data_IF_072289033989
#
_entry.id   IF_072289033989
#
_cell.length_a   1.000
_cell.length_b   1.000
_cell.length_c   1.000
_cell.angle_alpha   90.00
_cell.angle_beta   90.00
_cell.angle_gamma   90.00
#
_symmetry.space_group_name_H-M   'P 1'
#
loop_
_entity.id
_entity.type
_entity.pdbx_description
1 polymer ?
#
# COMPACT_ATOMS: atom_id res chain seq x y z
N UNK A 1 13.64 22.29 -19.64
CA UNK A 1 12.44 21.75 -19.11
C UNK A 1 13.29 21.16 -18.26
N UNK A 2 13.21 21.45 -16.42
CA UNK A 2 13.70 21.16 -15.52
C UNK A 2 12.89 19.50 -15.09
N UNK A 3 13.69 18.39 -15.02
CA UNK A 3 12.60 17.28 -14.29
C UNK A 3 12.43 17.02 -13.55
N UNK A 4 11.75 15.70 -12.66
CA UNK A 4 11.00 15.74 -11.59
C UNK A 4 11.18 15.57 -10.44
N UNK A 5 12.58 15.50 -10.19
CA UNK A 5 13.33 15.84 -9.07
C UNK A 5 13.69 17.29 -8.60
N UNK A 6 13.06 17.56 -8.08
CA UNK A 6 13.47 19.18 -6.94
C UNK A 6 12.28 19.98 -6.70
N UNK A 7 11.56 19.56 -5.61
CA UNK A 7 10.38 20.40 -5.48
C UNK A 7 10.90 21.36 -3.98
N UNK A 8 11.58 21.99 -4.66
CA UNK A 8 11.79 23.38 -3.47
C UNK A 8 11.32 24.39 -4.04
N UNK A 9 11.00 25.70 -3.40
CA UNK A 9 10.64 26.75 -3.09
C UNK A 9 9.26 27.30 -3.44
N UNK A 10 7.70 28.14 -2.97
CA UNK A 10 8.06 29.10 -2.29
C UNK A 10 6.68 29.47 -1.42
N UNK A 11 7.28 30.10 -0.06
CA UNK A 11 6.31 31.18 0.46
C UNK A 11 7.04 31.80 1.53
N UNK A 12 7.51 33.04 1.05
CA UNK A 12 7.86 33.61 1.95
C UNK A 12 7.07 34.92 2.64
N UNK A 13 6.96 35.27 3.87
CA UNK A 13 6.60 36.68 4.09
C UNK A 13 6.60 36.83 5.78
N UNK A 14 8.17 37.23 6.25
CA UNK A 14 8.76 37.65 7.98
C UNK A 14 9.47 36.51 8.23
N UNK A 15 10.81 36.40 7.45
CA UNK A 15 12.03 36.95 8.35
C UNK A 15 12.43 35.99 9.63
N UNK A 16 11.95 34.79 9.53
CA UNK A 16 12.39 33.07 10.18
C UNK A 16 12.04 32.24 9.17
N UNK A 17 13.48 31.77 8.85
CA UNK A 17 13.37 30.52 8.13
C UNK A 17 12.18 29.87 8.70
N UNK A 18 11.02 28.98 7.43
CA UNK A 18 10.47 28.32 8.11
C UNK A 18 11.10 26.84 8.61
N UNK A 19 10.75 26.08 9.57
CA UNK A 19 11.48 24.81 9.78
C UNK A 19 10.88 23.85 8.53
N UNK A 20 12.35 23.17 7.65
CA UNK A 20 11.52 22.47 6.62
C UNK A 20 10.99 21.27 7.08
N UNK A 21 10.44 21.13 7.33
CA UNK A 21 9.13 19.48 7.34
C UNK A 21 9.76 19.03 6.29
N UNK A 22 10.59 17.91 6.82
CA UNK A 22 11.02 17.11 6.17
C UNK A 22 10.18 16.12 6.01
N UNK A 23 8.83 16.26 4.58
CA UNK A 23 7.80 15.10 4.29
C UNK A 23 8.66 14.14 4.08
N UNK A 24 9.09 13.07 4.81
CA UNK A 24 9.64 11.74 4.32
C UNK A 24 9.19 11.23 2.94
N UNK A 25 10.19 10.52 2.19
CA UNK A 25 9.75 10.58 0.53
C UNK A 25 8.77 9.87 0.39
N UNK A 26 7.72 10.06 0.25
CA UNK A 26 6.53 9.35 0.12
C UNK A 26 6.60 8.74 -1.00
N UNK A 27 5.99 7.42 -1.03
CA UNK A 27 5.81 6.80 -2.65
C UNK A 27 4.67 5.88 -2.70
N UNK A 28 4.20 5.68 -3.63
CA UNK A 28 3.08 5.22 -3.95
C UNK A 28 2.89 4.05 -5.15
N UNK A 29 2.90 2.89 -4.49
CA UNK A 29 3.00 1.69 -4.95
C UNK A 29 1.84 1.07 -5.37
N UNK A 30 1.04 0.49 -6.33
CA UNK A 30 -0.78 -0.51 -7.00
C UNK A 30 0.01 -1.86 -7.24
N UNK A 31 -1.11 -2.65 -6.46
CA UNK A 31 -0.90 -4.44 -7.06
C UNK A 31 -1.75 -4.33 -8.40
N UNK A 32 -2.09 -4.86 -8.66
CA UNK A 32 -3.11 -5.49 -9.92
C UNK A 32 -4.89 -5.45 -9.74
N UNK A 33 -5.27 -5.48 -8.28
CA UNK A 33 -6.60 -5.32 -8.48
C UNK A 33 -7.22 -3.93 -8.62
N UNK A 34 -6.32 -2.94 -8.55
CA UNK A 34 -7.35 -1.54 -8.47
C UNK A 34 -6.15 -0.19 -9.07
N UNK A 35 -5.27 -0.36 -10.40
CA UNK A 35 -4.56 0.05 -10.76
C UNK A 35 -4.98 1.66 -11.74
N UNK A 36 -6.35 2.00 -11.95
CA UNK A 36 -7.11 3.18 -12.21
C UNK A 36 -7.16 3.89 -10.83
N UNK A 37 -7.31 3.51 -10.00
CA UNK A 37 -7.73 4.13 -8.56
C UNK A 37 -6.64 4.66 -8.39
N UNK A 38 -5.62 3.96 -8.17
CA UNK A 38 -4.27 4.56 -7.91
C UNK A 38 -3.66 5.48 -8.71
N UNK A 39 -3.61 5.31 -9.95
CA UNK A 39 -3.36 6.10 -10.55
C UNK A 39 -4.15 7.89 -10.42
N UNK A 40 -5.31 7.54 -10.52
CA UNK A 40 -6.34 8.87 -10.15
C UNK A 40 -5.77 9.27 -8.25
N UNK A 41 -5.53 8.22 -7.78
CA UNK A 41 -4.88 8.94 -6.33
C UNK A 41 -3.54 9.64 -6.55
N UNK A 42 -2.40 9.07 -7.14
CA UNK A 42 -1.22 9.46 -7.87
C UNK A 42 -1.40 10.71 -8.50
N UNK A 43 -2.39 10.61 -9.38
CA UNK A 43 -2.56 12.11 -10.43
C UNK A 43 -2.87 13.59 -8.90
N UNK A 44 -4.09 13.34 -8.00
CA UNK A 44 -4.34 14.27 -7.18
C UNK A 44 -2.92 14.08 -6.10
N UNK A 45 -2.55 13.59 -5.75
CA UNK A 45 -1.46 14.32 -4.92
C UNK A 45 -0.20 13.93 -5.50
N UNK A 46 -0.21 14.87 -7.50
CA UNK A 46 0.47 14.91 -7.25
C UNK A 46 1.76 14.40 -8.19
N UNK A 47 2.00 13.28 -7.59
CA UNK A 47 2.81 11.97 -7.75
C UNK A 47 2.57 11.15 -8.75
N UNK A 48 3.67 10.44 -9.26
CA UNK A 48 3.37 9.12 -9.97
C UNK A 48 3.77 7.78 -9.05
N UNK A 49 3.05 6.68 -9.57
CA UNK A 49 3.02 5.46 -9.05
C UNK A 49 4.36 4.83 -9.15
N UNK A 50 5.56 3.89 -8.14
CA UNK A 50 6.56 4.02 -8.36
C UNK A 50 6.40 2.69 -8.90
N UNK A 51 7.95 2.14 -9.38
CA UNK A 51 8.69 1.25 -10.38
C UNK A 51 8.43 0.15 -9.51
N UNK A 52 7.22 -0.69 -9.78
CA UNK A 52 7.72 -2.32 -9.08
C UNK A 52 6.59 -3.03 -10.39
N UNK A 53 7.46 -4.29 -10.60
CA UNK A 53 6.76 -5.57 -11.39
C UNK A 53 5.57 -6.32 -10.37
N UNK A 54 4.53 -6.04 -10.98
CA UNK A 54 3.55 -6.76 -10.05
C UNK A 54 3.13 -7.93 -10.73
N UNK A 55 3.76 -9.06 -11.34
CA UNK A 55 2.99 -10.30 -12.15
C UNK A 55 2.85 -11.58 -11.44
N UNK A 56 3.25 -12.55 -12.33
CA UNK A 56 2.96 -14.12 -12.13
C UNK A 56 4.10 -15.03 -12.66
N UNK A 57 4.89 -16.10 -11.86
CA UNK A 57 5.36 -16.80 -12.68
C UNK A 57 4.58 -18.08 -13.72
N UNK A 58 5.58 -18.77 -14.39
CA UNK A 58 4.35 -19.53 -15.55
C UNK A 58 3.55 -20.75 -14.59
N UNK A 59 3.73 -20.94 -13.40
CA UNK A 59 3.01 -21.93 -12.46
C UNK A 59 2.07 -21.06 -11.80
N UNK A 60 1.38 -19.97 -12.20
CA UNK A 60 0.79 -19.13 -11.69
C UNK A 60 1.33 -18.63 -9.91
N UNK A 61 2.03 -18.57 -9.35
CA UNK A 61 3.04 -17.91 -8.03
C UNK A 61 2.99 -15.94 -8.26
N UNK A 62 3.25 -15.99 -7.34
CA UNK A 62 3.07 -14.28 -7.29
C UNK A 62 4.11 -13.93 -7.04
N UNK A 63 4.99 -12.92 -8.23
CA UNK A 63 6.39 -12.65 -8.51
C UNK A 63 6.09 -11.11 -8.31
N UNK A 64 7.22 -10.52 -7.43
CA UNK A 64 7.26 -8.90 -7.41
C UNK A 64 8.05 -8.78 -7.11
N UNK A 65 8.86 -7.36 -8.03
CA UNK A 65 10.12 -6.84 -8.06
C UNK A 65 9.83 -5.38 -7.44
N UNK A 66 10.50 -4.43 -6.73
CA UNK A 66 10.50 -3.34 -6.78
C UNK A 66 12.12 -2.71 -6.82
N UNK A 67 11.78 -1.71 -8.25
CA UNK A 67 12.84 -1.35 -8.98
C UNK A 67 13.42 -0.31 -8.85
N UNK A 68 12.89 0.58 -7.33
CA UNK A 68 13.26 1.56 -6.92
C UNK A 68 13.29 1.50 -5.46
N UNK A 69 14.67 2.70 -5.06
CA UNK A 69 15.23 3.17 -4.08
C UNK A 69 13.49 3.10 -3.17
N UNK A 70 13.44 2.45 -1.81
CA UNK A 70 12.30 3.00 -0.97
C UNK A 70 12.91 2.91 0.72
N UNK A 71 14.25 2.44 0.65
CA UNK A 71 15.23 2.81 2.20
C UNK A 71 14.38 4.36 3.01
N UNK A 72 13.96 4.11 4.30
CA UNK A 72 13.18 5.18 4.82
C UNK A 72 12.37 5.74 4.30
N UNK A 73 11.99 5.55 3.02
CA UNK A 73 10.30 6.39 2.79
C UNK A 73 9.04 5.81 3.35
N UNK A 74 8.37 6.53 3.53
CA UNK A 74 7.54 6.49 4.04
C UNK A 74 6.15 6.17 2.28
N UNK A 75 6.64 4.48 2.49
CA UNK A 75 5.21 3.53 1.68
C UNK A 75 3.70 3.98 1.81
N UNK A 76 3.40 3.60 0.45
CA UNK A 76 1.66 3.74 0.78
C UNK A 76 1.45 2.53 -0.73
N UNK A 77 0.76 1.64 -0.14
CA UNK A 77 0.52 0.08 -1.16
C UNK A 77 -0.76 0.18 -1.82
N UNK A 78 -1.59 0.69 -2.74
CA UNK A 78 -2.58 0.80 -2.95
C UNK A 78 -3.52 -0.46 -3.55
N UNK A 79 -4.17 -0.97 -3.23
CA UNK A 79 -4.57 -2.52 -3.42
C UNK A 79 -5.71 -3.28 -2.56
N UNK A 80 -6.73 -3.20 -3.33
CA UNK A 80 -8.01 -4.03 -2.49
C UNK A 80 -8.00 -5.31 -2.72
N UNK A 81 -8.55 -6.08 -1.57
CA UNK A 81 -8.75 -7.40 -2.16
C UNK A 81 -10.09 -7.84 -2.47
N UNK A 82 -10.25 -7.39 -3.83
CA UNK A 82 -11.50 -8.06 -4.62
C UNK A 82 -10.97 -8.77 -5.53
N UNK A 83 -12.33 -9.47 -6.50
CA UNK A 83 -12.14 -11.49 -7.03
C UNK A 83 -10.73 -10.10 -7.79
N UNK A 84 -9.88 -11.25 -7.69
CA UNK A 84 -9.64 -12.47 -7.12
C UNK A 84 -9.08 -12.64 -5.77
N UNK A 85 -10.06 -12.89 -4.84
CA UNK A 85 -9.42 -11.95 -3.52
C UNK A 85 -7.63 -12.94 -3.37
N UNK A 86 -7.92 -14.41 -3.06
CA UNK A 86 -6.72 -14.30 -2.78
C UNK A 86 -5.31 -14.43 -3.81
N UNK A 87 -5.38 -13.79 -4.40
CA UNK A 87 -4.25 -13.60 -5.24
C UNK A 87 -4.24 -12.09 -5.02
N UNK A 88 -4.76 -11.03 -5.27
CA UNK A 88 -4.69 -9.55 -4.77
C UNK A 88 -4.15 -9.61 -3.09
N UNK A 89 -4.76 -10.43 -2.02
CA UNK A 89 -4.31 -10.57 -0.75
C UNK A 89 -2.49 -11.03 -0.71
N UNK A 90 -2.28 -11.97 -1.90
CA UNK A 90 -1.21 -12.79 -1.99
C UNK A 90 -0.52 -11.55 -2.69
N UNK A 91 -0.31 -10.86 -3.59
CA UNK A 91 0.20 -9.76 -4.10
C UNK A 91 0.61 -8.60 -3.11
N UNK A 92 -0.32 -8.03 -2.25
CA UNK A 92 -0.35 -7.47 -0.98
C UNK A 92 0.68 -7.65 -0.15
N UNK A 93 0.52 -9.06 0.21
CA UNK A 93 1.33 -9.24 1.54
C UNK A 93 2.67 -9.21 0.89
N UNK A 94 2.89 -10.13 -0.36
CA UNK A 94 4.54 -10.01 -0.76
C UNK A 94 4.93 -8.66 -1.32
N UNK A 95 4.47 -8.01 -1.67
CA UNK A 95 4.70 -6.50 -1.92
C UNK A 95 5.44 -6.00 -0.52
N UNK A 96 4.74 -6.10 0.19
CA UNK A 96 4.57 -5.77 1.62
C UNK A 96 6.41 -5.83 2.07
N UNK A 97 6.38 -7.77 2.07
CA UNK A 97 7.26 -8.24 2.58
C UNK A 97 8.83 -7.72 1.89
N UNK A 98 8.80 -7.63 0.52
CA UNK A 98 9.37 -6.57 -0.41
C UNK A 98 10.32 -5.47 0.11
N UNK A 99 9.27 -4.49 0.38
CA UNK A 99 9.43 -3.50 0.75
C UNK A 99 10.25 -2.95 2.20
N UNK A 100 9.56 -3.61 3.63
CA UNK A 100 10.50 -4.11 4.49
C UNK A 100 11.84 -4.35 4.87
N UNK A 101 11.85 -5.83 3.48
CA UNK A 101 13.57 -6.62 3.29
C UNK A 101 14.11 -5.57 2.29
N UNK A 102 13.76 -4.36 1.59
CA UNK A 102 14.05 -3.06 1.07
C UNK A 102 14.36 -2.04 2.12
N UNK A 103 14.07 -2.01 3.33
CA UNK A 103 14.67 -1.16 4.52
C UNK A 103 13.34 0.32 4.39
N UNK A 104 12.05 -0.22 3.82
CA UNK A 104 11.20 0.82 4.00
C UNK A 104 10.93 1.49 5.37
N UNK A 105 10.70 2.68 5.94
CA UNK A 105 10.92 3.35 6.98
C UNK A 105 9.37 2.81 7.17
N UNK A 106 8.44 3.36 6.70
CA UNK A 106 7.03 3.37 7.15
C UNK A 106 6.09 2.30 6.01
N UNK A 107 5.23 1.17 6.06
CA UNK A 107 4.52 0.58 5.14
C UNK A 107 2.97 1.07 5.64
N UNK A 108 1.89 1.81 4.88
CA UNK A 108 0.54 1.59 4.62
C UNK A 108 -0.67 0.88 3.40
N UNK A 109 -0.91 0.09 4.41
CA UNK A 109 -1.96 -0.62 3.25
C UNK A 109 -2.89 0.13 2.89
N UNK A 110 -3.41 0.70 1.88
CA UNK A 110 -4.55 1.49 1.40
C UNK A 110 -5.56 0.66 0.67
N UNK A 111 -6.40 0.15 1.76
CA UNK A 111 -7.37 -1.15 1.00
C UNK A 111 -8.98 -0.71 0.84
N UNK A 112 -8.82 -0.78 -0.62
CA UNK A 112 -10.52 0.10 -1.26
C UNK A 112 -11.42 -0.61 -0.31
N UNK A 113 -11.25 -1.67 -0.97
CA UNK A 113 -12.09 -2.54 -0.85
C UNK A 113 -11.50 -4.07 0.26
N UNK A 114 -11.88 -4.14 1.40
CA UNK A 114 -11.65 -5.26 2.08
C UNK A 114 -12.10 -6.68 2.19
N UNK A 115 -11.76 -7.74 1.17
CA UNK A 115 -12.56 -8.85 1.15
C UNK A 115 -12.10 -9.52 2.49
N UNK A 116 -13.15 -10.73 2.49
CA UNK A 116 -13.17 -11.17 4.16
C UNK A 116 -13.97 -10.45 5.15
N UNK A 117 -13.84 -9.23 4.98
CA UNK A 117 -14.32 -8.58 6.27
C UNK A 117 -15.56 -9.07 6.42
N UNK A 118 -16.84 -9.88 5.47
CA UNK A 118 -18.10 -10.81 6.07
C UNK A 118 -17.95 -11.48 6.96
N UNK A 119 -16.60 -12.27 7.61
CA UNK A 119 -16.47 -13.63 8.23
C UNK A 119 -15.79 -12.70 9.35
N UNK A 120 -16.33 -11.70 9.84
CA UNK A 120 -15.62 -11.11 11.36
C UNK A 120 -16.05 -11.95 12.32
N UNK A 121 -16.96 -12.81 12.95
CA UNK A 121 -17.59 -13.56 13.73
C UNK A 121 -18.20 -14.69 13.44
N UNK A 122 -18.04 -15.63 14.80
CA UNK A 122 -18.65 -16.94 14.77
C UNK A 122 -19.85 -16.84 15.13
N UNK A 123 -21.37 -16.89 14.00
CA UNK A 123 -22.43 -16.84 14.46
C UNK A 123 -22.65 -18.17 15.49
N UNK A 124 -23.66 -18.33 16.26
CA UNK A 124 -24.20 -19.12 17.43
C UNK A 124 -23.27 -20.55 17.36
N UNK A 125 -21.93 -19.76 17.82
CA UNK A 125 -20.60 -20.74 18.29
C UNK A 125 -20.19 -21.57 17.10
N UNK A 126 -20.45 -21.75 15.79
CA UNK A 126 -20.49 -22.25 14.42
C UNK A 126 -18.94 -22.52 14.61
N UNK A 127 -18.75 -24.22 14.16
CA UNK A 127 -17.20 -24.12 13.74
C UNK A 127 -16.55 -23.92 12.24
N UNK A 128 -16.87 -22.18 12.45
CA UNK A 128 -16.13 -21.87 11.02
C UNK A 128 -14.86 -20.65 11.24
N UNK A 129 -14.21 -19.94 10.37
CA UNK A 129 -13.13 -19.23 11.02
C UNK A 129 -13.82 -18.33 10.93
N UNK A 130 -12.52 -17.48 11.32
CA UNK A 130 -12.89 -15.58 11.34
C UNK A 130 -11.80 -14.92 10.28
N UNK A 131 -12.21 -15.32 9.00
CA UNK A 131 -11.28 -14.90 8.15
C UNK A 131 -10.39 -13.65 8.14
N UNK A 132 -11.89 -12.44 8.61
CA UNK A 132 -11.34 -11.28 8.85
C UNK A 132 -9.94 -10.98 9.75
N UNK A 133 -10.26 -12.17 10.68
CA UNK A 133 -9.43 -11.54 11.53
C UNK A 133 -7.59 -12.27 11.11
N UNK A 134 -7.86 -13.55 10.36
CA UNK A 134 -6.68 -14.34 9.31
C UNK A 134 -5.66 -12.97 8.80
N UNK A 135 -6.77 -12.47 8.59
CA UNK A 135 -6.02 -11.58 7.00
C UNK A 135 -5.50 -10.24 7.74
N UNK A 136 -6.43 -10.10 9.11
CA UNK A 136 -5.37 -8.99 9.75
C UNK A 136 -4.03 -9.36 10.15
N UNK A 137 -4.26 -10.82 11.10
CA UNK A 137 -2.95 -11.40 11.31
C UNK A 137 -1.61 -11.51 10.29
N UNK A 138 -2.08 -11.83 9.21
CA UNK A 138 -1.14 -12.29 7.61
C UNK A 138 -0.79 -10.49 7.52
N UNK A 139 -1.96 -9.58 7.51
CA UNK A 139 -0.83 -7.99 6.96
C UNK A 139 -0.19 -7.75 8.21
N UNK A 140 -0.42 -7.93 9.69
CA UNK A 140 0.63 -7.54 10.74
C UNK A 140 1.98 -8.69 10.84
N UNK A 141 2.02 -9.68 10.38
CA UNK A 141 3.41 -10.66 10.54
C UNK A 141 3.52 -9.95 8.98
N UNK A 142 3.59 -9.59 8.32
CA UNK A 142 4.40 -9.30 7.03
C UNK A 142 5.12 -7.64 7.47
N UNK A 143 4.32 -7.00 8.44
CA UNK A 143 5.12 -6.13 8.72
C UNK A 143 4.09 -4.32 8.25
N UNK A 144 3.06 -4.49 7.80
CA UNK A 144 2.43 -3.46 7.69
C UNK A 144 1.50 -2.78 8.85
N UNK A 145 2.56 -1.66 8.74
CA UNK A 145 2.07 -0.30 10.17
C UNK A 145 0.63 0.41 9.84
N UNK A 146 0.40 0.47 8.85
CA UNK A 146 -1.09 1.08 8.94
C UNK A 146 -2.11 0.34 7.64
N UNK A 147 -3.12 0.29 8.43
CA UNK A 147 -4.32 0.17 7.50
C UNK A 147 -5.52 1.14 7.19
N UNK A 148 -5.70 0.90 6.02
CA UNK A 148 -6.32 2.23 5.44
C UNK A 148 -7.92 1.38 4.66
N UNK A 149 -8.58 1.64 5.19
CA UNK A 149 -9.90 1.07 4.06
C UNK A 149 -11.26 1.83 4.10
N UNK A 150 -12.06 1.52 3.17
CA UNK A 150 -13.37 2.63 3.01
C UNK A 150 -14.26 2.63 4.03
N UNK A 151 -13.89 1.55 4.66
CA UNK A 151 -15.59 0.94 5.93
C UNK A 151 -15.94 0.12 5.20
N UNK A 152 -16.16 -1.44 6.19
CA UNK A 152 -16.63 -2.22 5.67
C UNK A 152 -18.41 -1.37 5.88
N UNK A 153 -19.26 -1.06 4.67
CA UNK A 153 -20.67 -0.77 4.97
C UNK A 153 -21.43 -2.00 5.42
N UNK A 154 -21.36 -2.09 6.44
CA UNK A 154 -22.98 -2.27 7.46
C UNK A 154 -24.24 -1.56 6.38
#
# INVERSE_FOLDING_TARGET
MPGPHSFRQILSTNGRMPEVLLVPDMKLFAGNATPELAQRIANRLYTSLGDAAVGRFSDGEVSVQINENVRGGDIFIIQSTCAPTNDNLMELVVMVDALRRASAGRITAVIPYFGYARQDRRVRSARVPITAKVVADFLSSVGVDRCADSGSAR
#
